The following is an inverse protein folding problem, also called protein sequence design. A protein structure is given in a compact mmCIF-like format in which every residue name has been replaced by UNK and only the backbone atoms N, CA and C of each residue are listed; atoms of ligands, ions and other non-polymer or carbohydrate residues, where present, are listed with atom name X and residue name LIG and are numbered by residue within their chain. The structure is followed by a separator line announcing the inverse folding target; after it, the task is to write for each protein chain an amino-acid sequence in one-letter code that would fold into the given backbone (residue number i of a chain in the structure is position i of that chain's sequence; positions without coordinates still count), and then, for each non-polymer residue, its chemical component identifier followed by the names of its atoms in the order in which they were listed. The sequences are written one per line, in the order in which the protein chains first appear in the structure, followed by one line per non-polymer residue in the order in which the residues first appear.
data_IF_622584608366
#
_entry.id   IF_622584608366
#
_cell.length_a   1.000
_cell.length_b   1.000
_cell.length_c   1.000
_cell.angle_alpha   90.00
_cell.angle_beta   90.00
_cell.angle_gamma   90.00
#
_symmetry.space_group_name_H-M   'P 1'
#
loop_
_entity.id
_entity.type
_entity.pdbx_description
1 polymer ?
#
# COMPACT_ATOMS: atom_id res chain seq x y z
N UNK A 1 -16.35 7.33 -1.84
CA UNK A 1 -14.73 7.19 -2.29
C UNK A 1 -14.80 6.37 -1.20
N UNK A 2 -13.66 5.44 -1.50
CA UNK A 2 -13.71 4.22 -0.26
C UNK A 2 -12.00 4.48 0.19
N UNK A 3 -11.78 4.51 1.53
CA UNK A 3 -10.27 5.04 1.59
C UNK A 3 -10.22 3.58 2.36
N UNK A 4 -8.70 3.32 2.47
CA UNK A 4 -8.47 2.05 3.01
C UNK A 4 -6.16 2.39 3.54
N UNK A 5 -6.46 2.13 4.80
CA UNK A 5 -5.26 2.40 5.65
C UNK A 5 -3.84 1.19 5.44
N UNK A 6 -2.66 1.61 4.66
CA UNK A 6 -2.39 -0.09 4.55
C UNK A 6 -0.89 0.46 5.38
N UNK A 7 -0.24 -0.82 6.32
CA UNK A 7 1.01 -0.12 6.39
C UNK A 7 1.60 -1.22 6.21
N UNK A 8 3.11 -0.39 5.07
CA UNK A 8 3.54 -1.10 4.19
C UNK A 8 4.88 -1.00 4.62
N UNK A 9 5.72 -2.10 4.52
CA UNK A 9 6.98 -2.69 5.41
C UNK A 9 8.44 -1.77 4.27
N UNK A 10 9.17 -1.24 4.65
CA UNK A 10 9.92 -0.69 4.17
C UNK A 10 10.74 -1.14 3.25
N UNK A 11 11.22 -2.01 3.33
CA UNK A 11 11.40 -2.63 2.05
C UNK A 11 10.98 -2.66 0.84
N UNK A 12 9.46 -2.75 0.71
CA UNK A 12 9.00 -3.10 -0.54
C UNK A 12 8.48 -1.41 -0.51
N UNK A 13 8.20 -0.25 -0.35
CA UNK A 13 7.96 0.62 -0.21
C UNK A 13 7.87 1.50 -1.77
N UNK A 14 9.33 1.32 -2.54
CA UNK A 14 9.50 1.63 -3.56
C UNK A 14 8.86 1.20 -5.04
N UNK A 15 8.60 -0.64 -4.55
CA UNK A 15 7.55 -1.01 -5.16
C UNK A 15 5.93 -0.89 -5.36
N UNK A 16 5.67 -0.08 -3.92
CA UNK A 16 4.18 0.00 -3.45
C UNK A 16 4.01 1.44 -4.00
N UNK A 17 4.96 2.23 -4.01
CA UNK A 17 4.94 3.75 -4.55
C UNK A 17 5.12 3.52 -6.32
N UNK A 18 5.29 2.84 -6.61
CA UNK A 18 5.43 2.76 -8.35
C UNK A 18 4.08 2.37 -8.48
N UNK A 19 2.81 1.43 -7.89
CA UNK A 19 2.12 0.64 -8.30
C UNK A 19 0.94 2.07 -7.99
N UNK A 20 1.34 2.56 -7.14
CA UNK A 20 0.05 3.73 -6.65
C UNK A 20 0.59 5.14 -7.85
N UNK A 21 1.33 5.26 -8.11
CA UNK A 21 1.71 6.16 -9.28
C UNK A 21 0.88 4.63 -10.63
N UNK A 22 1.50 3.99 -11.05
CA UNK A 22 1.08 2.98 -12.24
C UNK A 22 -0.80 3.18 -12.02
N UNK A 23 -1.33 2.78 -11.17
CA UNK A 23 -2.97 3.08 -10.97
C UNK A 23 -2.90 4.65 -11.05
N UNK A 24 -2.62 5.46 -10.77
CA UNK A 24 -3.22 6.72 -10.54
C UNK A 24 -3.92 6.75 -9.43
N UNK A 25 -3.14 5.59 -7.94
CA UNK A 25 -4.42 6.25 -6.92
C UNK A 25 -4.02 7.56 -6.43
N UNK A 26 -4.83 7.85 -5.58
CA UNK A 26 -4.87 8.74 -4.71
C UNK A 26 -4.38 8.51 -3.26
N UNK A 27 -3.39 9.13 -2.36
CA UNK A 27 -2.63 8.24 -1.76
C UNK A 27 -1.91 9.64 -0.95
N UNK A 28 -1.99 9.13 0.67
CA UNK A 28 -1.38 10.13 1.77
C UNK A 28 -0.32 9.42 2.80
N UNK A 29 0.59 9.63 2.61
CA UNK A 29 1.62 9.35 4.06
C UNK A 29 1.29 9.56 5.06
N UNK A 30 0.52 8.55 5.89
CA UNK A 30 0.10 8.74 7.55
C UNK A 30 0.96 9.78 9.09
N UNK A 31 2.36 8.44 7.99
CA UNK A 31 3.33 8.51 9.36
C UNK A 31 4.57 7.10 8.81
N UNK A 32 4.90 6.34 10.16
CA UNK A 32 5.05 5.33 10.01
C UNK A 32 5.53 4.93 11.75
N UNK A 33 5.60 3.40 11.58
CA UNK A 33 5.26 2.64 13.26
C UNK A 33 6.53 2.01 13.79
N UNK A 34 6.24 2.00 14.96
CA UNK A 34 7.81 1.39 15.56
C UNK A 34 8.45 0.04 14.61
N UNK A 35 7.66 -0.81 14.00
CA UNK A 35 8.23 -1.79 13.42
C UNK A 35 9.21 -1.33 11.92
N UNK A 36 8.78 -0.29 11.97
CA UNK A 36 9.25 0.18 11.12
C UNK A 36 8.23 0.33 9.32
N UNK A 37 7.35 0.43 9.51
CA UNK A 37 6.51 0.12 8.41
C UNK A 37 5.86 1.27 7.78
N UNK A 38 5.71 2.09 6.58
CA UNK A 38 4.88 2.95 6.62
C UNK A 38 3.52 3.06 6.54
N UNK A 39 2.89 3.85 7.13
CA UNK A 39 1.12 4.19 7.41
C UNK A 39 0.93 4.68 5.76
N UNK A 40 0.23 4.37 5.01
CA UNK A 40 -0.05 4.63 3.63
C UNK A 40 -1.45 4.54 3.73
N UNK A 41 -2.41 5.92 3.25
CA UNK A 41 -3.78 5.88 3.18
C UNK A 41 -4.20 6.49 1.58
N UNK A 42 -4.64 5.08 0.98
CA UNK A 42 -4.87 4.95 -0.37
C UNK A 42 -6.25 5.50 -0.51
N UNK A 43 -6.80 6.05 -1.48
CA UNK A 43 -8.75 6.75 -2.09
C UNK A 43 -8.73 6.10 -2.79
N UNK A 44 -9.55 5.33 -2.94
CA UNK A 44 -10.04 4.62 -4.48
C UNK A 44 -11.31 4.25 -4.41
N UNK A 45 -11.94 4.16 -6.06
CA UNK A 45 -13.25 4.31 -6.66
C UNK A 45 -13.57 2.61 -6.83
N UNK A 46 -14.66 2.12 -6.57
CA UNK A 46 -15.29 0.62 -6.36
C UNK A 46 -14.42 0.18 -7.92
N UNK A 47 -14.44 0.91 -9.19
CA UNK A 47 -13.51 0.16 -10.31
C UNK A 47 -12.40 0.35 -9.79
N UNK A 48 -11.81 0.66 -9.02
CA UNK A 48 -10.14 0.64 -9.02
C UNK A 48 -9.83 -0.30 -7.88
N UNK A 49 -11.01 -0.81 -7.12
CA UNK A 49 -10.60 -2.23 -6.02
C UNK A 49 -9.83 -3.20 -6.42
N UNK A 50 -9.23 -3.72 -7.62
CA UNK A 50 -8.57 -4.50 -8.10
C UNK A 50 -7.13 -4.06 -8.13
N UNK A 51 -7.00 -2.91 -8.22
CA UNK A 51 -5.43 -2.24 -8.17
C UNK A 51 -5.54 -2.24 -6.73
N UNK A 52 -6.15 -1.89 -5.65
CA UNK A 52 -5.86 -1.77 -4.14
C UNK A 52 -5.96 -3.17 -3.55
N UNK A 53 -6.16 -4.48 -3.85
CA UNK A 53 -6.08 -5.89 -4.51
C UNK A 53 -4.68 -6.49 -4.46
N UNK A 54 -4.19 -5.75 -5.24
CA UNK A 54 -2.50 -6.06 -5.76
C UNK A 54 -1.58 -4.96 -4.79
N UNK A 55 -1.70 -4.16 -4.97
CA UNK A 55 -1.09 -3.36 -3.43
C UNK A 55 -0.89 -3.75 -2.39
N UNK A 56 -2.48 -4.97 -1.84
CA UNK A 56 -2.45 -5.62 -0.45
C UNK A 56 -1.20 -6.91 -0.62
N UNK A 57 -1.52 -7.57 -1.75
CA UNK A 57 -0.68 -8.74 -2.18
C UNK A 57 0.67 -8.45 -2.17
N UNK A 58 1.23 -7.35 -2.21
CA UNK A 58 2.37 -6.92 -2.70
C UNK A 58 3.04 -7.11 -1.06
N UNK A 59 2.43 -6.56 -0.18
CA UNK A 59 2.69 -6.03 0.83
C UNK A 59 2.65 -7.35 1.32
N UNK A 60 1.94 -8.26 1.31
CA UNK A 60 1.43 -9.85 2.11
C UNK A 60 2.58 -10.24 1.70
N UNK A 61 3.24 -10.50 0.42
CA UNK A 61 4.35 -11.11 -0.07
C UNK A 61 5.30 -11.07 1.00
N UNK A 62 5.41 -9.35 1.16
CA UNK A 62 7.12 -9.06 1.80
C UNK A 62 6.55 -9.43 3.42
N UNK A 63 5.60 -9.69 4.00
CA UNK A 63 5.42 -9.98 5.07
C UNK A 63 5.55 -11.16 5.63
N UNK A 64 5.29 -12.04 4.02
CA UNK A 64 5.00 -13.33 4.28
C UNK A 64 5.87 -14.53 4.55
N UNK A 65 7.16 -13.48 3.76
CA UNK A 65 8.70 -13.81 3.38
C UNK A 65 9.56 -13.28 4.79
N UNK A 66 9.27 -13.30 5.86
CA UNK A 66 9.89 -13.02 7.13
C UNK A 66 9.82 -14.40 7.99
N UNK A 67 9.69 -15.29 7.32
CA UNK A 67 9.97 -16.99 8.04
C UNK A 67 11.11 -17.52 7.51
#
# INVERSE_FOLDING_TARGET
MKTKEINVPVICIAEFADLLAEYDLTNEIMGSTEAGEIIVEVQYEKEERQAVFELLELVEDYSADDN
#
